data_IF_459078447366
#
_entry.id   IF_459078447366
#
_cell.length_a   1.000
_cell.length_b   1.000
_cell.length_c   1.000
_cell.angle_alpha   90.00
_cell.angle_beta   90.00
_cell.angle_gamma   90.00
#
_symmetry.space_group_name_H-M   'P 1'
#
loop_
_entity.id
_entity.type
_entity.pdbx_description
1 polymer ?
#
# COMPACT_ATOMS: atom_id res chain seq x y z
N UNK A 1 34.85 19.29 -1.20
CA UNK A 1 33.62 19.87 -1.12
C UNK A 1 32.52 18.80 -1.64
N UNK A 2 31.72 18.11 -0.83
CA UNK A 2 30.62 17.41 -1.19
C UNK A 2 29.12 17.70 -1.73
N UNK A 3 29.46 17.99 -3.31
CA UNK A 3 28.07 18.67 -3.89
C UNK A 3 27.68 17.92 -3.30
N UNK A 4 26.17 18.89 -2.44
CA UNK A 4 25.05 18.88 -2.42
C UNK A 4 24.28 18.13 -3.68
N UNK A 5 23.69 16.79 -3.34
CA UNK A 5 22.56 16.56 -4.70
C UNK A 5 21.28 17.39 -4.44
N UNK A 6 21.27 17.93 -5.32
CA UNK A 6 19.85 18.87 -5.90
C UNK A 6 18.68 18.11 -5.28
N UNK A 7 17.79 17.58 -4.34
CA UNK A 7 16.42 16.86 -4.18
C UNK A 7 15.18 17.82 -4.80
N UNK A 8 15.16 16.86 -5.86
CA UNK A 8 13.48 17.68 -6.07
C UNK A 8 12.60 16.64 -5.76
N UNK A 9 11.51 17.82 -4.98
CA UNK A 9 10.25 17.48 -4.69
C UNK A 9 9.38 17.35 -5.40
N UNK A 10 9.02 16.11 -5.81
CA UNK A 10 7.54 15.82 -6.12
C UNK A 10 6.01 15.64 -5.58
N UNK A 11 5.21 16.22 -5.88
CA UNK A 11 4.39 16.12 -4.95
C UNK A 11 3.47 15.57 -6.09
N UNK A 12 2.88 14.61 -5.29
CA UNK A 12 1.88 13.51 -5.53
C UNK A 12 0.12 13.78 -5.07
N UNK A 13 -0.39 13.97 -5.89
CA UNK A 13 -2.26 14.28 -5.51
C UNK A 13 -2.36 12.90 -5.37
N UNK A 14 -3.08 13.02 -3.92
CA UNK A 14 -3.74 11.67 -3.23
C UNK A 14 -5.10 11.55 -4.18
N UNK A 15 -5.42 9.97 -4.75
CA UNK A 15 -6.46 9.85 -5.05
C UNK A 15 -7.56 9.18 -4.17
N UNK A 16 -8.95 8.66 -4.20
CA UNK A 16 -9.71 8.43 -3.19
C UNK A 16 -9.34 6.65 -4.29
N UNK A 17 -9.01 5.43 -2.94
CA UNK A 17 -9.13 4.09 -3.35
C UNK A 17 -10.33 3.58 -4.01
N UNK A 18 -10.29 3.24 -5.15
CA UNK A 18 -10.85 2.76 -5.52
C UNK A 18 -10.68 0.65 -5.40
N UNK A 19 -11.42 -0.31 -6.19
CA UNK A 19 -10.70 -1.57 -6.04
C UNK A 19 -10.50 -1.13 -7.94
N UNK A 20 -10.91 -0.84 -8.64
CA UNK A 20 -10.60 0.05 -10.13
C UNK A 20 -9.07 0.20 -10.30
N UNK A 21 -9.06 1.27 -9.14
CA UNK A 21 -7.77 2.37 -9.81
C UNK A 21 -6.74 1.00 -8.75
N UNK A 22 -6.52 0.52 -7.90
CA UNK A 22 -5.99 -0.09 -6.44
C UNK A 22 -5.53 -1.35 -7.62
N UNK A 23 -5.82 -1.94 -8.69
CA UNK A 23 -5.80 -3.31 -9.08
C UNK A 23 -4.62 -3.60 -9.59
N UNK A 24 -3.86 -2.72 -10.18
CA UNK A 24 -2.48 -2.88 -10.33
C UNK A 24 -1.42 -2.84 -9.48
N UNK A 25 -2.28 -2.34 -8.76
CA UNK A 25 -1.12 -2.86 -6.81
C UNK A 25 -1.50 -3.60 -6.27
N UNK A 26 -2.80 -4.43 -6.25
CA UNK A 26 -3.51 -5.62 -5.02
C UNK A 26 -4.70 -4.81 -5.22
N UNK A 27 -5.28 -5.43 -4.11
CA UNK A 27 -6.84 -5.44 -4.20
C UNK A 27 -7.23 -4.62 -2.52
N UNK A 28 -8.48 -3.67 -2.78
CA UNK A 28 -9.48 -3.56 -1.56
C UNK A 28 -10.18 -4.32 -1.06
N UNK A 29 -10.19 -4.33 0.26
CA UNK A 29 -10.40 -4.85 0.80
C UNK A 29 -12.03 -4.08 1.52
N UNK A 30 -13.46 -4.43 1.40
CA UNK A 30 -14.17 -3.91 1.96
C UNK A 30 -15.21 -4.71 2.74
N UNK A 31 -16.10 -4.18 3.84
CA UNK A 31 -17.17 -5.60 4.37
C UNK A 31 -17.83 -6.18 3.00
N UNK A 32 -17.92 -7.45 3.87
CA UNK A 32 -19.15 -8.26 2.79
C UNK A 32 -19.90 -8.57 3.81
N UNK A 33 -21.19 -9.13 2.95
CA UNK A 33 -22.67 -9.97 3.38
C UNK A 33 -21.58 -10.77 5.02
N UNK A 34 -22.21 -11.15 5.19
CA UNK A 34 -22.53 -12.52 6.44
C UNK A 34 -22.89 -13.53 5.27
N UNK A 35 -21.54 -14.72 5.62
CA UNK A 35 -22.03 -15.79 5.16
C UNK A 35 -21.42 -15.71 3.51
N UNK A 36 -20.98 -14.99 3.17
CA UNK A 36 -20.52 -14.68 1.70
C UNK A 36 -19.25 -15.60 1.69
N UNK A 37 -19.31 -17.00 0.25
CA UNK A 37 -18.65 -18.14 0.04
C UNK A 37 -17.34 -16.91 -0.39
N UNK A 38 -16.26 -17.83 -0.08
CA UNK A 38 -14.38 -17.06 -0.50
C UNK A 38 -14.89 -16.88 -2.25
N UNK A 39 -14.55 -16.03 -2.50
CA UNK A 39 -13.89 -15.81 -3.80
C UNK A 39 -12.75 -14.83 -3.71
N UNK A 40 -13.21 -14.16 -5.34
CA UNK A 40 -11.99 -13.28 -5.90
C UNK A 40 -11.32 -11.76 -5.06
N UNK A 41 -12.89 -11.41 -4.44
CA UNK A 41 -12.76 -10.14 -4.10
C UNK A 41 -12.30 -10.35 -2.24
N UNK A 42 -12.07 -11.71 -1.99
CA UNK A 42 -11.50 -11.81 -0.84
C UNK A 42 -9.58 -11.90 -1.27
N UNK A 43 -9.48 -11.09 0.16
CA UNK A 43 -7.76 -11.13 0.08
C UNK A 43 -7.00 -12.15 -0.16
N UNK A 44 -6.59 -12.31 -1.76
CA UNK A 44 -5.50 -13.68 -2.10
C UNK A 44 -4.55 -13.82 -1.40
N UNK A 45 -3.77 -14.18 0.17
CA UNK A 45 -2.99 -14.15 0.62
C UNK A 45 -1.62 -15.63 0.01
N UNK A 46 -0.99 -14.71 -0.10
CA UNK A 46 0.49 -15.44 -0.07
C UNK A 46 1.47 -15.20 1.02
N UNK A 47 1.13 -17.10 1.76
CA UNK A 47 1.99 -16.88 3.03
C UNK A 47 2.52 -18.35 3.01
N UNK A 48 3.13 -18.55 1.79
CA UNK A 48 4.11 -19.68 2.01
C UNK A 48 5.53 -19.69 2.48
N UNK A 49 6.28 -18.65 1.85
CA UNK A 49 7.43 -18.39 2.29
C UNK A 49 8.25 -17.99 3.38
N UNK A 50 7.39 -18.92 4.48
CA UNK A 50 7.92 -18.35 5.74
C UNK A 50 6.73 -18.50 6.77
N UNK A 51 7.52 -17.81 8.06
CA UNK A 51 6.24 -17.68 9.26
C UNK A 51 5.04 -16.25 9.23
N UNK A 52 4.04 -16.11 8.62
CA UNK A 52 3.30 -15.07 8.82
C UNK A 52 3.30 -13.91 9.83
N UNK A 53 3.56 -12.58 9.94
CA UNK A 53 3.92 -11.90 10.84
C UNK A 53 2.36 -10.93 11.14
N UNK A 54 1.78 -11.31 12.08
CA UNK A 54 0.98 -10.34 12.29
C UNK A 54 1.21 -9.42 13.80
N UNK A 55 0.71 -8.42 13.45
CA UNK A 55 1.09 -7.19 14.32
C UNK A 55 0.72 -5.62 14.08
N UNK A 56 0.68 -4.78 15.44
CA UNK A 56 -0.10 -3.20 15.15
C UNK A 56 0.77 -2.68 15.22
N UNK A 57 0.89 -1.79 14.11
CA UNK A 57 2.16 -0.81 14.14
C UNK A 57 1.28 0.75 14.29
N UNK A 58 1.87 1.30 15.84
CA UNK A 58 1.68 2.74 16.15
C UNK A 58 2.56 3.37 15.49
N UNK A 59 2.15 4.70 14.51
CA UNK A 59 2.91 5.09 13.59
C UNK A 59 2.71 6.92 14.60
N UNK A 60 4.07 7.04 14.87
CA UNK A 60 3.99 8.65 15.18
C UNK A 60 4.04 9.38 13.54
N UNK A 61 3.56 10.50 14.18
CA UNK A 61 3.41 11.56 13.43
C UNK A 61 4.56 12.31 12.31
N UNK A 62 4.87 11.02 11.09
CA UNK A 62 5.78 11.06 10.20
C UNK A 62 5.63 12.25 8.98
N UNK A 63 4.47 12.85 9.07
CA UNK A 63 4.17 13.79 8.11
C UNK A 63 4.07 12.78 6.48
N UNK A 64 3.87 14.04 5.43
CA UNK A 64 3.43 13.37 3.80
C UNK A 64 4.40 13.16 3.19
N UNK A 65 5.79 13.29 3.62
CA UNK A 65 7.07 13.34 3.02
C UNK A 65 7.79 12.18 2.85
N UNK A 66 8.04 11.46 1.95
CA UNK A 66 8.95 10.16 2.33
C UNK A 66 10.28 10.55 0.83
N UNK A 67 11.33 9.23 1.01
CA UNK A 67 12.33 9.38 0.29
C UNK A 67 12.66 8.00 0.26
N UNK A 68 12.45 6.87 0.22
CA UNK A 68 11.93 5.55 0.23
C UNK A 68 10.09 4.42 -0.03
N UNK A 69 10.62 3.60 -0.72
CA UNK A 69 9.46 2.72 -0.85
C UNK A 69 9.99 1.27 -0.57
N UNK A 70 9.38 0.33 -0.29
CA UNK A 70 9.41 -1.27 0.03
C UNK A 70 8.86 -2.04 -0.79
N UNK A 71 9.39 -2.93 -1.29
CA UNK A 71 8.87 -3.55 -1.64
C UNK A 71 9.03 -5.48 -1.00
N UNK A 72 8.19 -5.86 -0.78
CA UNK A 72 8.25 -7.51 -0.34
C UNK A 72 8.00 -8.54 -1.70
N UNK A 73 9.28 -9.24 -1.73
CA UNK A 73 9.32 -10.14 -3.05
C UNK A 73 8.84 -11.59 -2.65
N UNK A 74 8.35 -12.08 -1.57
CA UNK A 74 8.42 -13.25 -0.82
C UNK A 74 6.49 -13.30 -0.63
N UNK A 75 5.97 -12.54 -0.23
CA UNK A 75 4.51 -12.41 0.20
C UNK A 75 3.87 -11.47 0.20
N UNK A 76 2.47 -11.24 -0.21
CA UNK A 76 1.87 -10.10 0.54
C UNK A 76 1.60 -9.57 1.52
N UNK A 77 1.74 -8.18 1.76
CA UNK A 77 1.21 -7.43 2.70
C UNK A 77 -0.10 -7.09 3.19
N UNK A 78 -1.49 -7.16 3.60
CA UNK A 78 -2.25 -6.52 4.08
C UNK A 78 -2.24 -5.47 4.82
N UNK A 79 -2.78 -4.39 4.79
CA UNK A 79 -2.76 -3.17 5.84
C UNK A 79 -4.01 -2.62 6.06
N UNK A 80 -4.37 -1.85 7.33
CA UNK A 80 -5.29 -1.43 7.71
C UNK A 80 -5.50 -0.45 8.72
N UNK A 81 -6.12 0.52 8.93
CA UNK A 81 -6.16 1.17 10.33
C UNK A 81 -7.14 0.88 11.02
N UNK A 82 -6.87 1.26 12.23
CA UNK A 82 -7.69 0.92 13.76
C UNK A 82 -8.49 2.28 13.56
N UNK A 83 -9.80 2.16 14.63
CA UNK A 83 -10.50 2.70 15.01
C UNK A 83 -11.40 3.75 13.98
N UNK A 84 -11.07 3.34 12.58
CA UNK A 84 -11.73 3.96 11.25
C UNK A 84 -11.34 4.88 11.00
N UNK A 85 -10.10 4.90 11.24
CA UNK A 85 -8.95 6.38 10.79
C UNK A 85 -8.76 5.92 9.10
N UNK A 86 -8.91 7.51 8.35
CA UNK A 86 -8.58 7.42 7.15
C UNK A 86 -6.93 7.71 7.10
N UNK A 87 -6.26 7.19 6.33
CA UNK A 87 -5.04 6.95 6.51
C UNK A 87 -4.52 7.32 4.53
N UNK A 88 -3.15 7.54 4.08
CA UNK A 88 -2.37 7.54 2.79
C UNK A 88 -1.54 6.00 2.97
N UNK A 89 -1.58 6.05 1.60
CA UNK A 89 -0.27 5.32 1.01
C UNK A 89 0.52 5.68 -0.43
N UNK A 90 1.68 5.65 -0.48
CA UNK A 90 1.96 5.64 -2.19
C UNK A 90 2.82 4.73 -2.29
N UNK A 91 2.31 4.15 -3.46
CA UNK A 91 2.63 2.30 -4.45
C UNK A 91 3.09 3.04 -5.35
N UNK A 92 3.56 2.02 -5.85
CA UNK A 92 4.61 1.95 -7.29
C UNK A 92 3.98 0.88 -8.06
N UNK A 93 3.75 0.54 -9.21
CA UNK A 93 3.60 -0.71 -9.63
C UNK A 93 4.79 -1.57 -9.82
N UNK A 94 4.81 -3.07 -9.73
CA UNK A 94 5.54 -3.73 -9.79
C UNK A 94 6.44 -4.19 -11.24
N UNK A 95 7.58 -4.06 -10.78
CA UNK A 95 8.78 -3.88 -11.85
C UNK A 95 9.85 -5.42 -11.68
N UNK A 96 10.96 -5.31 -12.68
CA UNK A 96 11.90 -6.02 -12.16
C UNK A 96 13.15 -4.98 -11.93
N UNK A 97 12.75 -3.79 -12.04
CA UNK A 97 13.89 -3.13 -11.53
C UNK A 97 14.07 -2.83 -10.33
N UNK A 98 15.59 -2.32 -10.15
CA UNK A 98 15.81 -2.05 -8.50
C UNK A 98 14.72 -1.25 -7.83
N UNK A 99 14.62 -0.28 -8.36
CA UNK A 99 14.17 1.10 -8.11
C UNK A 99 12.40 1.50 -8.87
N UNK A 100 11.62 1.60 -8.32
CA UNK A 100 10.38 2.32 -8.92
C UNK A 100 10.53 3.60 -9.98
N UNK A 101 10.13 3.40 -11.00
CA UNK A 101 9.67 4.45 -11.99
C UNK A 101 8.85 5.68 -11.13
N UNK A 102 9.61 7.21 -10.67
CA UNK A 102 9.55 7.91 -10.39
C UNK A 102 7.63 8.74 -10.67
N UNK A 103 7.82 8.82 -11.84
CA UNK A 103 6.63 9.18 -12.39
C UNK A 103 5.32 8.13 -12.76
N UNK A 104 5.74 6.87 -12.30
CA UNK A 104 4.63 5.54 -11.77
C UNK A 104 4.28 5.74 -10.51
N UNK A 105 4.84 6.47 -9.76
CA UNK A 105 4.35 6.54 -8.11
C UNK A 105 2.84 6.68 -7.89
N UNK A 106 1.73 6.19 -7.56
CA UNK A 106 0.37 6.97 -7.63
C UNK A 106 0.68 6.85 -5.72
N UNK A 107 -0.41 8.02 -5.33
CA UNK A 107 -0.90 8.05 -3.64
C UNK A 107 -2.40 7.97 -3.83
N UNK A 108 -2.73 7.28 -2.81
CA UNK A 108 -4.41 6.94 -2.79
C UNK A 108 -4.56 7.57 -0.97
N UNK A 109 -5.51 8.13 -0.70
CA UNK A 109 -6.56 7.99 0.33
C UNK A 109 -7.06 7.13 0.22
N UNK A 110 -6.79 6.07 1.83
CA UNK A 110 -7.45 5.06 2.19
C UNK A 110 -8.59 5.56 3.26
N UNK A 111 -9.80 5.28 3.37
CA UNK A 111 -11.07 5.71 4.32
C UNK A 111 -10.80 4.65 5.12
N UNK A 112 -11.05 4.59 6.56
CA UNK A 112 -10.82 3.76 7.63
C UNK A 112 -11.54 3.03 7.97
N UNK A 113 -12.76 2.22 6.49
CA UNK A 113 -13.77 1.32 6.58
C UNK A 113 -13.22 0.13 5.62
N UNK A 114 -12.37 0.46 5.17
CA UNK A 114 -11.28 -0.62 4.38
C UNK A 114 -9.75 -1.29 4.39
N UNK A 115 -9.90 -1.96 3.91
CA UNK A 115 -8.03 -2.97 4.16
C UNK A 115 -7.68 -3.03 2.84
N UNK A 116 -6.11 -2.90 2.82
CA UNK A 116 -5.53 -3.12 1.46
C UNK A 116 -4.59 -4.21 1.07
N UNK A 117 -4.48 -5.09 -0.02
CA UNK A 117 -3.67 -5.98 -0.12
C UNK A 117 -2.67 -5.56 -1.05
N UNK A 118 -1.43 -5.50 -0.51
CA UNK A 118 -0.32 -5.58 -1.91
C UNK A 118 0.15 -6.51 -1.80
N UNK A 119 0.89 -6.86 -3.53
CA UNK A 119 1.14 -7.75 -4.31
C UNK A 119 2.29 -7.78 -3.93
#
# INVERSE_FOLDING_TARGET
>A
MIASQAHTILKLPAKQITSENFRQYGQVIFASEHEKPYGAEDAQLNLQNGTPRFYIMRLKHNGRKFKSITRHKQCTQCLGSLEGKDWFIAVAPPNQAKEPALAAISAFHIPGNCFIKLE
#
